data_IF_050040679707
#
_entry.id   IF_050040679707
#
_cell.length_a   1.000
_cell.length_b   1.000
_cell.length_c   1.000
_cell.angle_alpha   90.00
_cell.angle_beta   90.00
_cell.angle_gamma   90.00
#
_symmetry.space_group_name_H-M   'P 1'
#
loop_
_entity.id
_entity.type
_entity.pdbx_description
1 polymer ?
#
# COMPACT_ATOMS: atom_id res chain seq x y z
N UNK A 1 35.67 12.16 18.86
CA UNK A 1 34.67 12.73 18.14
C UNK A 1 33.95 14.02 18.15
N UNK A 2 34.21 15.18 17.56
CA UNK A 2 33.53 16.36 18.27
C UNK A 2 32.25 16.93 17.40
N UNK A 3 31.37 17.54 18.13
CA UNK A 3 29.99 17.88 18.06
C UNK A 3 30.07 18.15 16.70
N UNK A 4 30.99 18.93 15.94
CA UNK A 4 31.45 19.89 14.26
C UNK A 4 31.70 18.51 13.37
N UNK A 5 32.32 17.57 14.06
CA UNK A 5 32.35 16.18 13.09
C UNK A 5 31.23 15.60 13.02
N UNK A 6 30.54 15.04 13.91
CA UNK A 6 28.85 14.81 14.00
C UNK A 6 28.26 15.57 12.99
N UNK A 7 28.08 16.79 13.30
CA UNK A 7 27.23 17.35 12.33
C UNK A 7 27.59 17.63 10.62
N UNK A 8 28.99 17.29 10.68
CA UNK A 8 28.87 16.99 8.83
C UNK A 8 28.91 15.28 9.01
N UNK A 9 28.99 14.79 9.71
CA UNK A 9 28.36 13.59 9.33
C UNK A 9 27.11 13.00 9.15
N UNK A 10 26.02 13.71 9.75
CA UNK A 10 25.02 13.88 9.39
C UNK A 10 24.68 14.37 8.47
N UNK A 11 25.10 15.86 7.97
CA UNK A 11 24.67 16.49 6.68
C UNK A 11 25.49 15.83 5.67
N UNK A 12 26.20 15.30 5.71
CA UNK A 12 26.53 14.08 4.49
C UNK A 12 25.56 13.07 4.13
N UNK A 13 25.12 12.23 5.40
CA UNK A 13 24.32 10.67 4.66
C UNK A 13 22.71 11.59 4.42
N UNK A 14 22.31 13.12 4.66
CA UNK A 14 21.67 13.61 4.01
C UNK A 14 21.77 14.41 3.24
N UNK A 15 22.78 14.63 2.05
CA UNK A 15 23.25 15.16 1.18
C UNK A 15 23.14 16.40 1.14
N UNK A 16 23.50 17.23 2.34
CA UNK A 16 23.67 18.48 2.88
C UNK A 16 24.90 19.37 2.27
N UNK A 17 25.62 18.50 2.34
CA UNK A 17 26.90 18.99 2.25
C UNK A 17 27.51 19.09 1.07
N UNK A 18 27.08 18.02 -0.07
CA UNK A 18 27.10 17.98 -1.75
C UNK A 18 25.55 17.69 -2.11
N UNK A 19 24.99 18.28 -3.37
CA UNK A 19 23.63 17.86 -3.97
C UNK A 19 24.16 16.70 -4.74
N UNK A 20 23.39 15.51 -4.79
CA UNK A 20 23.76 14.23 -5.62
C UNK A 20 22.80 14.80 -6.92
N UNK A 21 22.94 13.36 -7.67
CA UNK A 21 22.14 13.60 -9.06
C UNK A 21 21.11 11.83 -9.12
N UNK A 22 21.28 11.78 -8.13
CA UNK A 22 20.18 10.43 -7.43
C UNK A 22 18.84 10.86 -7.92
N UNK A 23 17.75 9.42 -8.62
CA UNK A 23 16.46 9.65 -8.90
C UNK A 23 16.01 10.56 -7.59
N UNK A 24 14.60 11.13 -7.69
CA UNK A 24 14.05 11.99 -6.41
C UNK A 24 13.62 10.47 -5.48
N UNK A 25 13.46 9.26 -6.15
CA UNK A 25 12.51 8.29 -5.74
C UNK A 25 13.50 7.73 -4.83
N UNK A 26 15.09 7.28 -5.31
CA UNK A 26 15.85 6.62 -4.19
C UNK A 26 16.33 7.89 -3.24
N UNK A 27 16.06 9.73 -3.10
CA UNK A 27 16.48 10.43 -2.41
C UNK A 27 15.38 10.08 -1.19
N UNK A 28 14.22 9.48 -1.53
CA UNK A 28 12.85 9.81 -0.88
C UNK A 28 13.04 8.37 0.10
N UNK A 29 13.42 7.51 -0.34
CA UNK A 29 14.08 6.42 0.06
C UNK A 29 15.11 6.29 1.06
N UNK A 30 16.00 7.08 0.79
CA UNK A 30 17.28 7.40 1.72
C UNK A 30 16.74 7.78 2.76
N UNK A 31 15.91 9.23 2.68
CA UNK A 31 15.37 9.93 3.90
C UNK A 31 14.46 9.36 5.10
N UNK A 32 13.68 8.02 4.35
CA UNK A 32 12.65 7.53 5.14
C UNK A 32 11.76 8.02 4.81
N UNK A 33 11.52 8.85 3.48
CA UNK A 33 10.44 9.93 3.26
C UNK A 33 10.78 11.22 4.17
N UNK A 34 9.45 12.53 3.93
CA UNK A 34 9.50 13.64 4.40
C UNK A 34 8.47 14.50 4.67
N UNK A 35 8.63 15.31 6.47
CA UNK A 35 7.16 15.58 6.23
C UNK A 35 6.75 16.53 5.97
N UNK A 36 5.25 16.23 4.73
CA UNK A 36 4.66 17.05 4.38
C UNK A 36 3.52 17.44 4.62
N UNK A 37 2.83 17.76 5.89
CA UNK A 37 1.96 18.90 6.41
C UNK A 37 1.81 19.94 5.49
N UNK A 38 3.44 20.94 5.30
CA UNK A 38 3.28 21.79 4.72
C UNK A 38 2.94 21.21 2.71
N UNK A 39 2.15 21.15 2.49
CA UNK A 39 2.30 20.21 0.67
C UNK A 39 3.38 20.43 -0.06
N UNK A 40 3.80 21.44 -0.20
CA UNK A 40 5.47 21.45 -1.12
C UNK A 40 6.49 22.01 -0.53
N UNK A 41 6.58 21.64 0.97
CA UNK A 41 8.17 21.14 1.41
C UNK A 41 8.99 20.45 1.41
N UNK A 42 8.24 19.43 0.40
CA UNK A 42 9.13 18.06 -0.10
C UNK A 42 9.79 18.93 -1.07
N UNK A 43 9.47 19.53 -1.62
CA UNK A 43 9.78 20.03 -3.08
C UNK A 43 11.08 20.62 -2.71
N UNK A 44 10.87 21.98 -1.94
CA UNK A 44 12.32 22.67 -1.52
C UNK A 44 13.18 21.87 -0.90
N UNK A 45 12.88 20.71 -0.09
CA UNK A 45 13.71 19.38 0.44
C UNK A 45 14.76 18.67 -0.14
N UNK A 46 13.62 18.18 -1.25
CA UNK A 46 14.49 17.64 -2.63
C UNK A 46 15.29 18.89 -3.57
N UNK A 47 14.79 19.81 -3.56
CA UNK A 47 15.84 20.67 -4.75
C UNK A 47 17.05 21.20 -3.66
N UNK A 48 16.96 21.26 -2.32
CA UNK A 48 18.28 21.14 -1.44
C UNK A 48 19.02 20.10 -1.32
N UNK A 49 18.73 18.79 -1.97
CA UNK A 49 19.79 17.57 -2.16
C UNK A 49 20.14 17.18 -3.51
N UNK A 50 19.22 17.55 -4.22
CA UNK A 50 19.05 16.86 -5.75
C UNK A 50 20.09 18.13 -6.79
N UNK A 51 20.81 18.10 -7.46
CA UNK A 51 21.29 18.69 -8.52
C UNK A 51 20.04 18.66 -9.80
N UNK A 52 19.83 19.41 -10.04
CA UNK A 52 19.14 20.00 -11.81
C UNK A 52 17.78 19.27 -11.17
N UNK A 53 17.24 19.24 -9.82
CA UNK A 53 15.39 18.98 -9.20
C UNK A 53 14.75 19.78 -10.41
N UNK A 54 13.90 18.83 -10.85
CA UNK A 54 12.53 19.69 -11.45
C UNK A 54 11.09 19.24 -10.61
N UNK A 55 10.35 20.52 -10.25
CA UNK A 55 9.27 19.87 -9.46
C UNK A 55 8.41 18.59 -10.25
N UNK A 56 8.52 18.39 -11.43
CA UNK A 56 7.41 17.51 -12.01
C UNK A 56 8.13 16.08 -11.84
N UNK A 57 8.98 16.24 -12.05
CA UNK A 57 9.51 14.21 -11.34
C UNK A 57 8.67 14.08 -10.09
N UNK A 58 9.11 14.53 -8.79
CA UNK A 58 7.97 14.32 -7.87
C UNK A 58 6.67 14.19 -8.16
N UNK A 59 6.09 15.36 -8.70
CA UNK A 59 4.70 15.59 -9.25
C UNK A 59 4.37 14.08 -9.91
N UNK A 60 5.33 13.49 -10.88
CA UNK A 60 5.02 12.31 -11.30
C UNK A 60 4.93 11.29 -10.73
N UNK A 61 5.47 11.10 -9.67
CA UNK A 61 5.44 10.01 -8.54
C UNK A 61 4.14 9.58 -7.59
N UNK A 62 4.17 11.31 -7.40
CA UNK A 62 2.82 11.15 -6.83
C UNK A 62 1.19 11.00 -7.48
N UNK A 63 1.11 11.35 -8.52
CA UNK A 63 0.20 11.05 -9.89
C UNK A 63 0.27 9.54 -9.92
N UNK A 64 1.40 9.00 -10.21
CA UNK A 64 1.12 7.72 -10.69
C UNK A 64 1.44 6.74 -9.43
N UNK A 65 0.87 7.73 -7.88
CA UNK A 65 1.24 6.67 -6.54
C UNK A 65 2.28 5.67 -6.38
N UNK A 66 3.72 6.08 -7.15
CA UNK A 66 4.40 5.74 -6.71
C UNK A 66 5.60 6.24 -5.14
N UNK A 67 4.56 7.61 -4.71
CA UNK A 67 4.70 8.09 -3.61
C UNK A 67 3.51 8.48 -3.26
N UNK A 68 3.17 8.70 -1.61
CA UNK A 68 2.45 8.61 -1.16
C UNK A 68 2.36 9.97 -0.31
N UNK A 69 1.45 10.39 0.18
CA UNK A 69 0.96 11.36 1.20
C UNK A 69 0.32 10.91 2.40
N UNK A 70 0.37 10.54 3.35
CA UNK A 70 -0.25 9.74 4.10
C UNK A 70 0.48 9.77 5.86
N UNK A 71 -0.59 9.84 6.86
CA UNK A 71 -0.36 9.81 8.23
C UNK A 71 0.54 8.78 8.79
N UNK A 72 1.74 9.20 9.55
CA UNK A 72 3.25 8.02 9.30
C UNK A 72 3.88 8.85 10.72
N UNK A 73 5.25 8.79 10.85
CA UNK A 73 6.20 8.41 12.22
C UNK A 73 5.17 10.11 12.65
N UNK A 74 5.23 10.42 14.27
CA UNK A 74 4.21 10.89 15.18
C UNK A 74 2.89 11.42 14.82
N UNK A 75 2.17 10.08 14.04
CA UNK A 75 0.85 10.66 13.81
C UNK A 75 0.71 11.88 12.41
N UNK A 76 1.77 12.32 12.08
CA UNK A 76 2.14 14.14 11.14
C UNK A 76 2.00 13.39 10.05
N UNK A 77 2.00 14.39 8.85
CA UNK A 77 1.47 13.62 7.24
C UNK A 77 3.21 13.71 6.54
N UNK A 78 3.39 12.78 6.47
CA UNK A 78 4.68 12.36 5.30
C UNK A 78 4.70 11.80 3.94
N UNK A 79 5.52 12.41 2.76
CA UNK A 79 5.58 12.13 1.49
C UNK A 79 6.58 10.81 1.98
N UNK A 80 6.22 9.52 1.24
CA UNK A 80 7.19 8.40 1.00
C UNK A 80 7.43 8.07 0.15
N UNK A 81 8.11 6.46 -0.34
CA UNK A 81 7.43 6.00 -1.41
C UNK A 81 6.32 5.27 -0.94
N UNK A 82 5.51 4.44 -1.88
CA UNK A 82 4.35 3.50 -1.66
C UNK A 82 4.56 2.15 -1.40
N UNK A 83 6.14 2.10 -1.30
CA UNK A 83 6.28 0.76 -1.00
C UNK A 83 6.83 0.64 0.33
N UNK A 84 7.72 1.86 0.97
CA UNK A 84 7.64 1.83 2.32
C UNK A 84 7.11 2.74 3.36
N UNK A 85 5.73 2.69 2.71
CA UNK A 85 4.62 3.34 3.33
C UNK A 85 3.72 2.30 4.13
N UNK A 86 4.01 1.24 2.97
CA UNK A 86 3.31 -0.50 3.15
C UNK A 86 3.83 -1.02 4.64
N UNK A 87 5.52 -0.75 4.92
CA UNK A 87 6.29 -1.55 5.50
C UNK A 87 6.19 -0.70 7.00
N UNK A 88 6.80 0.48 6.93
CA UNK A 88 6.54 1.24 8.21
C UNK A 88 5.20 1.42 8.68
N UNK A 89 4.16 1.52 8.00
CA UNK A 89 2.66 2.21 8.87
C UNK A 89 2.55 0.82 9.71
N UNK A 90 2.73 -0.34 9.33
CA UNK A 90 2.18 -1.32 10.63
C UNK A 90 3.12 -1.46 11.70
N UNK A 91 4.51 -0.79 11.23
CA UNK A 91 5.38 -0.94 12.12
C UNK A 91 5.25 0.38 13.63
N UNK A 92 5.23 1.49 13.09
CA UNK A 92 4.57 2.52 13.60
C UNK A 92 3.79 2.38 14.30
N UNK A 93 2.32 1.81 14.25
CA UNK A 93 1.03 1.33 14.10
C UNK A 93 0.97 1.67 16.26
N UNK A 94 1.72 1.06 16.67
CA UNK A 94 1.20 1.01 18.31
C UNK A 94 1.64 2.91 19.43
N UNK A 95 3.12 3.14 18.29
CA UNK A 95 3.25 4.96 18.87
C UNK A 95 2.13 5.64 18.15
N UNK A 96 1.76 5.49 17.10
CA UNK A 96 0.85 6.12 15.98
C UNK A 96 -0.66 6.21 17.19
N UNK A 97 -1.14 4.89 17.78
CA UNK A 97 -1.75 4.65 18.51
C UNK A 97 -1.55 5.56 19.67
N UNK A 98 -0.47 5.47 20.65
CA UNK A 98 -0.12 5.46 21.48
C UNK A 98 -0.31 7.50 21.57
N UNK A 99 0.30 8.02 20.54
CA UNK A 99 0.00 9.45 20.17
C UNK A 99 -1.66 9.73 20.43
N UNK A 100 -2.27 9.00 19.33
CA UNK A 100 -3.77 9.52 19.35
C UNK A 100 -4.49 9.63 20.53
N UNK A 101 -4.41 8.65 21.73
CA UNK A 101 -4.71 8.86 23.29
C UNK A 101 -4.15 9.65 23.64
N UNK A 102 -2.88 9.89 23.57
CA UNK A 102 -2.32 11.43 24.33
C UNK A 102 -3.06 12.58 23.81
N UNK A 103 -3.21 13.09 22.29
CA UNK A 103 -3.95 13.90 22.10
C UNK A 103 -5.50 14.39 21.97
N UNK A 104 -6.30 13.09 22.13
CA UNK A 104 -7.96 12.97 22.35
C UNK A 104 -8.42 11.90 22.94
N UNK A 105 -7.56 10.94 23.91
CA UNK A 105 -8.10 10.11 24.62
C UNK A 105 -9.38 10.61 25.72
N UNK A 106 -8.94 11.78 26.31
CA UNK A 106 -10.05 12.44 26.89
C UNK A 106 -11.29 13.05 26.51
N UNK A 107 -11.77 13.16 24.84
CA UNK A 107 -12.57 13.43 24.36
C UNK A 107 -13.17 12.06 23.55
N UNK A 108 -13.00 10.99 23.35
CA UNK A 108 -13.57 9.79 22.91
C UNK A 108 -14.22 9.15 23.80
N UNK A 109 -14.84 9.79 25.18
CA UNK A 109 -15.34 8.79 26.29
C UNK A 109 -15.34 6.95 26.02
N UNK A 110 -16.44 6.57 25.95
CA UNK A 110 -16.43 5.02 25.81
C UNK A 110 -16.02 4.51 24.46
N UNK A 111 -16.00 5.17 23.31
CA UNK A 111 -16.08 5.20 21.85
C UNK A 111 -15.09 4.18 21.78
N UNK A 112 -15.76 3.01 21.35
CA UNK A 112 -15.15 1.68 20.45
C UNK A 112 -14.48 2.58 19.59
N UNK A 113 -12.93 2.43 19.69
CA UNK A 113 -12.02 2.76 18.60
C UNK A 113 -11.81 1.76 17.69
N UNK A 114 -12.38 0.45 17.76
CA UNK A 114 -12.22 -0.24 16.75
C UNK A 114 -13.08 -0.52 15.55
N UNK A 115 -14.42 -0.45 16.11
CA UNK A 115 -15.74 0.00 15.53
C UNK A 115 -15.15 1.62 14.82
N UNK A 116 -15.34 1.79 15.24
CA UNK A 116 -15.09 3.67 14.29
C UNK A 116 -13.68 3.51 13.36
N UNK A 117 -12.68 2.47 13.95
CA UNK A 117 -11.51 2.17 12.24
C UNK A 117 -12.00 1.41 11.30
N UNK A 118 -12.84 0.37 11.83
CA UNK A 118 -13.54 -0.37 10.43
C UNK A 118 -14.53 0.11 9.89
N UNK A 119 -15.38 1.16 10.59
CA UNK A 119 -16.33 1.84 9.50
C UNK A 119 -15.57 2.95 8.38
N UNK A 120 -15.10 4.02 9.62
CA UNK A 120 -13.86 4.42 8.72
C UNK A 120 -13.03 3.99 7.20
N UNK A 121 -12.80 2.63 7.52
CA UNK A 121 -12.41 2.37 6.37
C UNK A 121 -13.06 2.08 5.50
N UNK A 122 -14.44 1.41 5.65
CA UNK A 122 -15.28 0.55 4.84
C UNK A 122 -15.38 1.87 4.02
N UNK A 123 -15.89 2.88 4.83
CA UNK A 123 -16.33 4.25 4.06
C UNK A 123 -15.31 4.74 3.11
N UNK A 124 -13.89 4.87 3.33
CA UNK A 124 -13.04 5.27 2.61
C UNK A 124 -12.69 4.08 1.33
N UNK A 125 -12.60 3.03 1.82
CA UNK A 125 -12.37 1.78 0.40
C UNK A 125 -14.35 2.13 -0.62
N UNK A 126 -15.34 1.77 0.03
CA UNK A 126 -16.30 2.28 -0.96
C UNK A 126 -16.13 3.75 -1.57
N UNK A 127 -15.79 4.88 -1.30
CA UNK A 127 -15.05 6.09 -1.80
C UNK A 127 -14.29 7.10 -1.21
N UNK A 128 -13.38 7.54 -2.18
CA UNK A 128 -12.72 8.81 -1.42
C UNK A 128 -13.12 9.76 -0.72
N UNK A 129 -12.80 10.16 0.60
CA UNK A 129 -13.73 11.18 1.01
C UNK A 129 -13.00 12.18 1.85
N UNK A 130 -13.14 13.30 2.41
CA UNK A 130 -12.18 14.01 2.97
C UNK A 130 -12.84 13.73 4.64
N UNK A 131 -11.55 14.60 5.36
CA UNK A 131 -12.09 14.60 7.03
C UNK A 131 -12.96 15.00 7.36
N UNK A 132 -13.31 15.93 6.89
CA UNK A 132 -15.30 16.71 6.79
C UNK A 132 -16.09 16.03 6.90
N UNK A 133 -16.62 15.17 5.37
CA UNK A 133 -17.34 14.27 5.19
C UNK A 133 -17.34 12.95 6.01
N UNK A 134 -15.92 12.73 6.69
CA UNK A 134 -15.95 11.61 7.90
C UNK A 134 -16.96 12.23 8.98
N UNK A 135 -16.23 13.00 8.97
CA UNK A 135 -16.92 14.32 10.18
C UNK A 135 -18.54 13.93 10.46
N UNK A 136 -19.17 13.73 9.01
CA UNK A 136 -20.55 14.16 9.03
C UNK A 136 -21.06 12.43 8.94
N UNK A 137 -20.62 11.87 8.10
CA UNK A 137 -21.06 10.72 9.05
C UNK A 137 -20.72 10.01 10.17
N UNK A 138 -19.63 9.91 10.86
CA UNK A 138 -19.13 9.95 12.55
C UNK A 138 -20.33 10.66 13.29
N UNK A 139 -20.72 11.89 13.05
CA UNK A 139 -22.04 12.23 14.04
C UNK A 139 -23.23 11.57 13.59
N UNK A 140 -23.71 10.83 12.62
CA UNK A 140 -24.71 10.90 12.32
C UNK A 140 -24.78 8.94 13.01
N UNK A 141 -23.37 8.59 12.90
CA UNK A 141 -23.37 6.65 13.40
C UNK A 141 -23.41 7.04 15.10
N UNK A 142 -22.51 7.71 15.78
CA UNK A 142 -22.12 8.27 17.24
C UNK A 142 -22.46 9.36 17.39
N UNK A 143 -23.98 9.47 17.72
CA UNK A 143 -24.33 11.35 17.87
C UNK A 143 -23.77 11.53 19.35
N UNK A 144 -23.08 10.79 20.54
CA UNK A 144 -23.33 11.30 21.87
C UNK A 144 -21.61 11.19 21.93
N UNK A 145 -20.72 11.16 20.56
CA UNK A 145 -19.48 11.19 20.75
C UNK A 145 -18.74 12.63 20.11
N UNK A 146 -17.79 13.00 20.41
CA UNK A 146 -16.61 13.67 19.52
C UNK A 146 -16.45 13.32 18.49
N UNK A 147 -17.52 14.15 17.28
CA UNK A 147 -17.33 13.17 15.80
C UNK A 147 -16.13 13.90 15.45
N UNK A 148 -15.26 15.40 15.94
CA UNK A 148 -13.74 15.91 15.37
C UNK A 148 -13.06 14.63 16.31
N UNK A 149 -13.24 14.45 17.39
CA UNK A 149 -12.04 13.42 17.74
C UNK A 149 -11.94 12.13 16.92
N UNK A 150 -12.98 11.60 17.00
CA UNK A 150 -13.35 10.04 16.18
C UNK A 150 -12.83 10.53 14.56
N UNK A 151 -13.15 11.65 14.09
CA UNK A 151 -12.74 12.18 12.48
C UNK A 151 -10.98 11.95 12.24
N UNK A 152 -10.22 12.11 13.66
CA UNK A 152 -8.85 11.89 13.44
C UNK A 152 -8.40 10.22 13.68
N UNK A 153 -9.36 10.00 14.85
CA UNK A 153 -9.35 8.34 15.02
C UNK A 153 -8.77 7.94 13.52
N UNK A 154 -9.93 7.94 12.55
CA UNK A 154 -9.80 7.43 11.07
C UNK A 154 -8.55 7.56 11.03
N UNK A 155 -8.22 8.69 10.86
CA UNK A 155 -6.55 8.28 10.10
C UNK A 155 -5.36 7.87 11.02
N UNK A 156 -5.39 7.96 12.50
CA UNK A 156 -4.60 7.45 13.27
C UNK A 156 -5.00 5.73 13.50
N UNK A 157 -5.49 4.88 13.13
CA UNK A 157 -5.92 3.54 13.06
C UNK A 157 -6.35 3.06 11.65
N UNK A 158 -6.54 3.70 10.64
CA UNK A 158 -6.74 3.04 8.85
C UNK A 158 -5.52 3.87 8.70
N UNK A 159 -4.50 3.21 8.09
CA UNK A 159 -3.40 3.69 6.78
C UNK A 159 -4.22 4.01 6.09
N UNK A 160 -3.93 5.51 5.81
CA UNK A 160 -4.94 6.29 4.71
C UNK A 160 -3.98 7.28 3.73
N UNK A 161 -4.41 7.42 2.62
CA UNK A 161 -2.78 8.45 1.73
C UNK A 161 -4.22 9.49 0.90
N UNK A 162 -3.61 10.26 0.61
CA UNK A 162 -4.14 11.93 0.54
C UNK A 162 -4.33 11.51 -1.12
N UNK A 163 -5.23 11.98 -1.59
CA UNK A 163 -4.88 11.95 -3.12
C UNK A 163 -4.52 13.16 -3.51
N UNK A 164 -4.40 13.24 -5.15
CA UNK A 164 -3.40 14.57 -6.04
C UNK A 164 -5.28 15.54 -6.41
N UNK A 165 -5.20 16.24 -6.24
CA UNK A 165 -4.11 16.99 -6.65
C UNK A 165 -3.37 17.65 -5.32
N UNK A 166 -3.39 17.37 -4.11
CA UNK A 166 -3.45 17.53 -2.91
C UNK A 166 -1.40 17.31 -2.76
N UNK A 167 -0.44 18.38 -2.90
CA UNK A 167 0.69 18.13 -2.57
C UNK A 167 1.25 17.78 -3.70
N UNK A 168 0.84 18.31 -4.64
CA UNK A 168 1.49 18.49 -6.47
C UNK A 168 1.61 19.78 -6.68
N UNK A 169 2.68 20.30 -7.39
CA UNK A 169 3.19 21.13 -7.38
C UNK A 169 2.33 22.34 -8.83
N UNK A 170 1.76 23.35 -8.75
CA UNK A 170 1.43 24.29 -9.20
C UNK A 170 -0.26 23.64 -9.44
N UNK A 171 -0.84 23.31 -8.48
CA UNK A 171 -2.14 22.29 -8.49
C UNK A 171 -2.54 22.37 -6.33
N UNK A 172 -3.81 22.75 -6.46
CA UNK A 172 -4.20 23.13 -5.03
C UNK A 172 -5.71 22.37 -5.22
N UNK A 173 -5.74 21.44 -3.91
CA UNK A 173 -7.06 20.56 -3.49
C UNK A 173 -7.20 20.21 -2.12
N UNK A 174 -8.58 19.86 -1.91
CA UNK A 174 -9.03 19.75 -0.88
C UNK A 174 -7.72 18.20 -0.35
N UNK A 175 -7.45 17.79 1.11
CA UNK A 175 -7.02 16.59 1.51
C UNK A 175 -8.24 15.45 1.71
N UNK A 176 -8.21 14.99 0.13
CA UNK A 176 -8.79 13.71 0.01
C UNK A 176 -8.00 12.72 0.40
N UNK A 177 -9.18 12.08 1.17
CA UNK A 177 -8.33 10.47 2.00
C UNK A 177 -9.14 9.19 1.16
N UNK A 178 -7.90 8.44 0.65
CA UNK A 178 -8.37 7.05 0.83
C UNK A 178 -7.75 5.98 1.81
N UNK A 179 -7.66 4.77 1.36
CA UNK A 179 -7.05 3.73 2.19
C UNK A 179 -5.74 3.49 1.79
N UNK A 180 -4.58 3.36 2.18
CA UNK A 180 -3.19 3.23 1.98
C UNK A 180 -3.23 1.87 0.84
N UNK A 181 -4.08 1.01 1.05
CA UNK A 181 -4.68 -0.19 0.43
C UNK A 181 -4.90 0.56 -1.36
N UNK A 182 -6.24 1.23 -1.22
CA UNK A 182 -6.71 1.81 -2.29
C UNK A 182 -5.75 2.69 -2.97
N UNK A 183 -4.90 3.54 -2.35
CA UNK A 183 -3.72 4.08 -3.19
C UNK A 183 -3.35 3.55 -3.64
N UNK A 184 -2.61 2.18 -3.48
CA UNK A 184 -1.56 1.20 -4.13
C UNK A 184 -2.57 0.39 -5.25
N UNK A 185 -2.01 -0.17 -6.71
CA UNK A 185 -2.36 -0.39 -7.49
C UNK A 185 -2.65 -1.76 -6.84
N UNK A 186 -3.29 -3.23 -6.87
CA UNK A 186 -3.75 -4.62 -6.72
C UNK A 186 -2.48 -4.88 -7.27
N UNK A 187 -1.31 -6.21 -6.35
CA UNK A 187 -0.39 -6.61 -6.98
C UNK A 187 -1.00 -7.76 -7.95
N UNK A 188 0.12 -7.95 -9.05
CA UNK A 188 -0.46 -8.87 -10.44
C UNK A 188 -0.96 -10.06 -10.15
N UNK A 189 -1.72 -10.69 -10.81
CA UNK A 189 -1.90 -12.26 -11.09
C UNK A 189 -0.61 -12.94 -11.01
N UNK A 190 -0.01 -14.09 -10.36
CA UNK A 190 1.30 -15.08 -10.19
C UNK A 190 0.68 -16.21 -10.43
N UNK A 191 1.23 -17.08 -11.38
CA UNK A 191 1.31 -18.69 -11.20
C UNK A 191 2.13 -18.88 -10.49
N UNK A 192 2.53 -19.87 -9.83
CA UNK A 192 3.62 -20.48 -8.43
C UNK A 192 3.53 -21.74 -9.12
N UNK A 193 4.88 -22.22 -9.10
CA UNK A 193 4.79 -23.81 -9.29
C UNK A 193 4.46 -24.78 -7.63
N UNK A 194 4.12 -25.72 -8.08
CA UNK A 194 3.81 -27.20 -6.78
C UNK A 194 4.25 -26.15 -5.49
N UNK A 195 5.66 -25.82 -5.03
CA UNK A 195 6.89 -26.14 -4.47
C UNK A 195 7.27 -24.78 -4.05
N UNK A 196 6.51 -23.80 -4.45
CA UNK A 196 6.98 -21.99 -4.37
C UNK A 196 7.12 -22.14 -2.38
N UNK A 197 8.26 -21.11 -2.24
CA UNK A 197 8.91 -20.77 -1.03
C UNK A 197 7.83 -19.57 -0.25
N UNK A 198 7.34 -19.34 -0.82
CA UNK A 198 5.98 -18.43 -0.37
C UNK A 198 4.81 -19.49 0.29
N UNK A 199 4.57 -20.65 -0.20
CA UNK A 199 3.69 -21.82 0.31
C UNK A 199 4.73 -22.42 1.40
N UNK A 200 5.85 -22.69 1.49
CA UNK A 200 6.52 -23.74 2.34
C UNK A 200 7.23 -22.54 3.67
N UNK A 201 7.87 -21.92 3.11
CA UNK A 201 8.97 -21.30 4.18
C UNK A 201 8.21 -20.45 5.08
N UNK A 202 7.44 -20.31 5.43
CA UNK A 202 6.57 -19.45 6.57
C UNK A 202 5.84 -19.98 7.64
N UNK A 203 5.83 -20.26 8.68
CA UNK A 203 5.00 -20.93 9.50
C UNK A 203 3.67 -20.10 9.91
N UNK A 204 3.78 -18.31 9.80
CA UNK A 204 2.59 -17.74 9.48
C UNK A 204 1.86 -17.65 7.80
N UNK A 205 1.26 -18.04 7.32
CA UNK A 205 0.60 -18.05 5.87
C UNK A 205 -0.49 -17.25 5.46
N UNK A 206 -0.73 -16.40 6.64
CA UNK A 206 -2.03 -16.08 6.50
C UNK A 206 -1.79 -14.78 5.27
N UNK A 207 -0.99 -14.27 4.85
CA UNK A 207 -0.29 -13.08 4.19
C UNK A 207 -0.43 -13.24 2.98
N UNK A 208 -0.94 -14.77 2.07
CA UNK A 208 -1.35 -15.11 1.17
C UNK A 208 -2.29 -16.25 1.27
N UNK A 209 -2.63 -16.99 2.11
CA UNK A 209 -3.61 -17.63 2.46
C UNK A 209 -4.94 -17.19 3.27
N UNK A 210 -6.14 -16.89 2.36
CA UNK A 210 -7.21 -16.09 3.04
C UNK A 210 -7.61 -17.59 3.96
N UNK A 211 -7.97 -16.66 4.80
CA UNK A 211 -8.18 -17.45 6.41
C UNK A 211 -9.00 -18.53 5.98
N UNK A 212 -9.26 -19.85 6.53
CA UNK A 212 -10.11 -21.20 6.65
C UNK A 212 -9.43 -21.77 5.38
N UNK A 213 -8.08 -21.51 4.30
CA UNK A 213 -7.34 -22.20 3.27
C UNK A 213 -6.19 -22.82 3.82
N UNK A 214 -6.63 -24.11 2.98
CA UNK A 214 -4.98 -24.84 3.58
C UNK A 214 -3.96 -24.76 2.16
N UNK A 215 -2.72 -25.03 2.61
CA UNK A 215 -1.86 -25.00 1.24
C UNK A 215 -2.29 -26.33 0.61
N UNK A 216 -2.01 -26.70 -0.63
CA UNK A 216 -2.65 -27.16 -2.02
C UNK A 216 -1.12 -28.10 -1.84
N UNK A 217 -0.54 -28.93 -1.06
CA UNK A 217 0.09 -30.11 -1.26
C UNK A 217 -0.50 -31.12 -1.14
N UNK A 218 -1.12 -31.64 -2.26
CA UNK A 218 -1.02 -33.50 -2.03
C UNK A 218 0.23 -34.10 -2.26
N UNK A 219 0.21 -35.20 -1.42
CA UNK A 219 1.52 -35.94 -1.20
C UNK A 219 1.56 -36.86 -3.21
N UNK A 220 2.72 -36.73 -3.49
CA UNK A 220 2.92 -37.43 -4.90
C UNK A 220 4.63 -36.74 -5.18
N UNK A 221 5.03 -37.24 -6.48
CA UNK A 221 6.43 -36.55 -7.51
C UNK A 221 5.75 -35.35 -8.28
N UNK A 222 5.30 -34.50 -7.54
CA UNK A 222 5.49 -32.78 -8.48
C UNK A 222 5.18 -32.65 -9.86
N UNK A 223 4.72 -31.81 -10.10
CA UNK A 223 4.56 -31.03 -11.21
C UNK A 223 3.38 -30.28 -12.39
N UNK A 224 2.37 -30.87 -11.67
CA UNK A 224 0.85 -31.12 -12.67
C UNK A 224 0.03 -30.23 -11.94
N UNK A 225 0.14 -29.66 -10.56
CA UNK A 225 -0.48 -28.67 -9.97
C UNK A 225 0.31 -27.52 -9.49
N UNK A 226 -0.07 -26.16 -9.64
CA UNK A 226 -0.13 -25.34 -9.22
C UNK A 226 -0.62 -24.38 -8.73
N UNK A 227 -0.48 -23.01 -7.98
CA UNK A 227 -1.21 -21.83 -7.10
C UNK A 227 -1.16 -20.66 -7.81
N UNK A 228 -2.33 -20.19 -8.36
CA UNK A 228 -2.17 -19.00 -8.91
C UNK A 228 -3.08 -17.70 -7.68
N UNK A 229 -2.24 -16.56 -7.69
CA UNK A 229 -2.24 -15.55 -6.70
C UNK A 229 -2.84 -14.40 -7.44
N UNK A 230 -3.89 -14.01 -6.99
CA UNK A 230 -4.87 -12.62 -7.25
C UNK A 230 -4.64 -11.58 -6.52
N UNK A 231 -4.50 -10.90 -6.47
CA UNK A 231 -4.04 -9.52 -5.81
C UNK A 231 -3.17 -9.92 -4.59
N UNK A 232 -1.95 -10.94 -5.17
CA UNK A 232 -1.19 -11.30 -3.73
C UNK A 232 -1.84 -12.40 -2.96
N UNK A 233 -3.22 -12.69 -3.02
CA UNK A 233 -3.93 -13.55 -2.15
C UNK A 233 -3.45 -14.94 -3.45
N UNK A 234 -3.99 -16.69 -2.85
CA UNK A 234 -4.47 -17.85 -3.22
C UNK A 234 -5.70 -17.47 -3.24
N UNK A 235 -6.07 -17.74 -4.45
CA UNK A 235 -7.18 -17.90 -5.26
C UNK A 235 -8.12 -18.82 -6.60
N UNK A 236 -6.99 -19.51 -6.75
CA UNK A 236 -7.02 -20.08 -7.49
C UNK A 236 -5.65 -21.50 -7.89
N UNK A 237 -6.04 -22.22 -8.04
CA UNK A 237 -5.33 -23.67 -8.65
C UNK A 237 -5.33 -23.69 -9.85
N UNK A 238 -4.20 -23.95 -10.52
CA UNK A 238 -3.71 -24.07 -11.72
C UNK A 238 -3.01 -25.47 -12.21
N UNK A 239 -3.31 -26.13 -13.44
CA UNK A 239 -2.56 -27.29 -14.32
C UNK A 239 -2.08 -27.08 -15.71
N UNK A 240 -1.23 -27.62 -16.39
CA UNK A 240 -1.11 -27.71 -17.47
C UNK A 240 -0.67 -28.99 -17.88
N UNK A 241 -1.68 -28.73 -19.27
CA UNK A 241 -1.77 -30.06 -19.98
C UNK A 241 -1.51 -30.06 -21.40
N UNK A 242 -0.43 -30.48 -21.42
CA UNK A 242 0.41 -30.55 -23.30
C UNK A 242 0.54 -28.38 -22.96
N UNK A 243 -0.02 -27.84 -23.84
CA UNK A 243 0.01 -26.33 -24.13
C UNK A 243 -1.57 -25.73 -23.70
N UNK A 244 -2.34 -26.83 -23.07
CA UNK A 244 -3.45 -26.12 -22.60
C UNK A 244 -3.41 -25.35 -20.75
N UNK A 245 -3.33 -24.48 -20.71
CA UNK A 245 -3.33 -24.04 -18.83
C UNK A 245 -5.22 -24.03 -18.54
N UNK A 246 -4.96 -25.45 -16.97
CA UNK A 246 -6.58 -24.95 -16.70
C UNK A 246 -6.49 -24.17 -15.28
N UNK A 247 -7.53 -23.34 -15.70
CA UNK A 247 -7.43 -22.95 -14.03
C UNK A 247 -8.39 -23.02 -13.19
N UNK A 248 -8.91 -23.09 -11.77
CA UNK A 248 -9.84 -23.35 -11.02
C UNK A 248 -9.88 -22.47 -9.89
N UNK A 249 -10.81 -21.49 -9.86
CA UNK A 249 -10.67 -20.72 -8.98
C UNK A 249 -11.79 -20.72 -7.74
N UNK A 250 -11.15 -20.83 -6.64
CA UNK A 250 -11.78 -21.20 -5.59
C UNK A 250 -12.55 -20.25 -4.59
N UNK A 251 -13.04 -18.93 -5.75
CA UNK A 251 -14.25 -18.10 -5.29
C UNK A 251 -14.70 -17.85 -6.97
N UNK A 252 -16.08 -16.68 -6.73
CA UNK A 252 -15.90 -15.93 -7.76
C UNK A 252 -14.75 -14.77 -8.44
N UNK A 253 -14.77 -14.75 -9.64
CA UNK A 253 -13.58 -13.87 -9.99
C UNK A 253 -14.91 -12.80 -10.95
N UNK A 254 -14.15 -11.63 -10.54
CA UNK A 254 -14.73 -10.41 -11.38
C UNK A 254 -13.78 -10.42 -13.07
N UNK A 255 -14.43 -9.48 -13.83
CA UNK A 255 -14.25 -9.54 -15.59
C UNK A 255 -12.64 -8.88 -15.24
N UNK A 256 -12.30 -7.74 -14.40
CA UNK A 256 -11.01 -7.62 -14.42
C UNK A 256 -9.87 -8.78 -14.13
N UNK A 257 -9.98 -9.83 -13.06
CA UNK A 257 -9.19 -10.59 -12.49
C UNK A 257 -9.15 -11.29 -13.45
N UNK A 258 -10.07 -12.07 -13.93
CA UNK A 258 -10.05 -13.18 -15.09
C UNK A 258 -9.05 -12.43 -16.69
N UNK A 259 -9.56 -10.85 -16.61
CA UNK A 259 -8.58 -10.76 -18.08
C UNK A 259 -7.08 -10.56 -17.61
N UNK A 260 -6.53 -10.12 -16.75
CA UNK A 260 -5.55 -10.10 -15.99
C UNK A 260 -4.60 -11.49 -15.61
N UNK A 261 -5.47 -12.44 -15.13
CA UNK A 261 -4.58 -14.17 -14.91
C UNK A 261 -4.86 -14.98 -16.56
N UNK A 262 -5.74 -14.02 -17.38
CA UNK A 262 -5.15 -14.37 -18.84
C UNK A 262 -4.22 -14.11 -19.76
N UNK A 263 -3.78 -12.64 -19.22
CA UNK A 263 -2.81 -12.35 -19.84
C UNK A 263 -1.37 -12.34 -19.56
N UNK A 264 -1.26 -12.70 -18.10
CA UNK A 264 -0.29 -13.51 -17.40
C UNK A 264 0.19 -15.09 -17.81
N UNK A 265 -1.09 -15.92 -18.32
CA UNK A 265 -1.31 -17.58 -18.67
C UNK A 265 -0.80 -17.36 -19.82
N UNK A 266 -1.09 -16.06 -20.33
CA UNK A 266 -0.24 -16.46 -21.89
C UNK A 266 1.11 -15.60 -21.95
N UNK A 267 1.55 -15.22 -20.87
CA UNK A 267 3.13 -15.10 -20.86
C UNK A 267 3.72 -16.59 -20.11
N UNK A 268 3.15 -17.38 -19.55
CA UNK A 268 3.46 -18.68 -19.17
C UNK A 268 3.68 -19.34 -19.98
N UNK A 269 2.58 -19.37 -20.89
CA UNK A 269 2.29 -20.25 -22.57
C UNK A 269 3.27 -20.03 -22.90
N UNK A 270 3.37 -18.60 -23.63
CA UNK A 270 4.80 -18.48 -24.57
C UNK A 270 6.11 -19.13 -23.71
N UNK A 271 6.47 -18.15 -22.65
CA UNK A 271 7.74 -18.52 -21.64
C UNK A 271 8.08 -20.34 -22.01
N UNK A 272 6.76 -21.46 -22.00
CA UNK A 272 6.80 -22.85 -21.90
C UNK A 272 7.41 -23.21 -23.26
N UNK A 273 7.09 -22.25 -24.47
CA UNK A 273 7.67 -22.95 -25.74
C UNK A 273 5.99 -23.27 -26.46
N UNK A 274 4.99 -23.34 -25.76
CA UNK A 274 3.73 -24.03 -26.06
C UNK A 274 3.37 -23.11 -27.64
N UNK A 275 3.04 -24.23 -28.44
CA UNK A 275 2.63 -24.22 -30.08
C UNK A 275 1.06 -23.44 -30.02
N UNK A 276 0.16 -24.31 -30.38
CA UNK A 276 -1.67 -23.36 -29.85
C UNK A 276 -1.72 -23.45 -28.97
N UNK A 277 -1.78 -22.58 -28.32
CA UNK A 277 -2.31 -22.12 -27.18
C UNK A 277 -3.60 -21.77 -26.44
N UNK A 278 -3.98 -22.45 -25.18
CA UNK A 278 -5.29 -22.71 -24.85
C UNK A 278 -5.35 -22.07 -23.09
N UNK A 279 -6.27 -21.36 -23.24
CA UNK A 279 -6.22 -21.08 -21.92
C UNK A 279 -7.83 -21.08 -21.33
N UNK A 280 -8.22 -22.31 -20.69
CA UNK A 280 -9.42 -22.28 -19.63
C UNK A 280 -9.80 -22.05 -18.08
N UNK A 281 -10.77 -21.42 -18.04
CA UNK A 281 -10.74 -20.70 -16.63
C UNK A 281 -11.94 -21.62 -16.03
N UNK A 282 -11.94 -22.58 -15.30
CA UNK A 282 -13.34 -23.60 -14.81
C UNK A 282 -14.65 -22.81 -13.99
N UNK A 283 -15.92 -22.90 -14.45
CA UNK A 283 -16.70 -23.19 -13.27
C UNK A 283 -17.52 -21.58 -13.68
N UNK A 284 -18.36 -21.36 -14.65
CA UNK A 284 -19.41 -20.82 -14.64
C UNK A 284 -20.76 -21.24 -14.19
#
# INVERSE_FOLDING_TARGET
MNVRALNRALLARQHLLERTSQPVATMLGNLVGMQAQAPLAPYVGLWTRISGFRPEELAALITGRAAVRGSLMRGTVHLVLAEDARILRPLIQPVVASGYTGHFGRRIGDADLGAVAAAGRAWLEERPRTRRQLRELLTERWPDHDAEALSYAVGYFVPTAQLPPRGVWGSTGPAVLTTLDGWTPPAPARFLPEYDNVLLSHADRTRVLPPGRRVPLPPGNGASRGTLLVDGFYRADWRLHGTSLEITPLDRLTAGERAEIEEEAARLLEFLGAGERSVRITGD
#
